data_IF_394506549259
#
_entry.id   IF_394506549259
#
_cell.length_a   1.000
_cell.length_b   1.000
_cell.length_c   1.000
_cell.angle_alpha   90.00
_cell.angle_beta   90.00
_cell.angle_gamma   90.00
#
_symmetry.space_group_name_H-M   'P 1'
#
loop_
_entity.id
_entity.type
_entity.pdbx_description
1 polymer ?
#
# COMPACT_ATOMS: atom_id res chain seq x y z
N UNK A 1 -8.31 10.25 3.56
CA UNK A 1 -7.62 11.59 3.77
C UNK A 1 -7.58 12.07 1.84
N UNK A 2 -7.42 11.20 0.96
CA UNK A 2 -7.65 11.47 0.00
C UNK A 2 -9.54 11.78 -0.53
N UNK A 3 -10.05 11.25 0.02
CA UNK A 3 -11.40 11.36 -0.55
C UNK A 3 -12.00 12.71 0.50
N UNK A 4 -11.24 12.89 1.23
CA UNK A 4 -12.16 13.78 2.29
C UNK A 4 -10.38 15.12 2.57
N UNK A 5 -10.07 15.88 2.20
CA UNK A 5 -9.07 16.48 2.62
C UNK A 5 -8.94 17.35 4.01
N UNK A 6 -10.19 17.55 4.67
CA UNK A 6 -10.17 17.89 6.10
C UNK A 6 -9.09 17.10 6.99
N UNK A 7 -9.45 15.63 6.47
CA UNK A 7 -8.19 14.65 7.29
C UNK A 7 -6.87 14.91 7.34
N UNK A 8 -6.22 15.14 6.36
CA UNK A 8 -4.79 15.88 6.10
C UNK A 8 -4.34 16.70 7.22
N UNK A 9 -3.16 16.08 7.55
CA UNK A 9 -2.68 16.37 9.04
C UNK A 9 -2.88 15.98 10.44
N UNK A 10 -4.02 14.81 10.20
CA UNK A 10 -4.84 14.34 11.69
C UNK A 10 -4.39 12.98 11.92
N UNK A 11 -4.39 12.25 12.86
CA UNK A 11 -4.10 11.20 13.12
C UNK A 11 -5.70 10.28 12.59
N UNK A 12 -5.62 9.72 11.55
CA UNK A 12 -7.23 8.82 11.71
C UNK A 12 -6.73 7.40 11.24
N UNK A 13 -7.34 6.75 11.81
CA UNK A 13 -7.79 5.31 11.59
C UNK A 13 -9.16 4.85 10.95
N UNK A 14 -8.92 3.68 10.88
CA UNK A 14 -10.36 3.46 9.76
C UNK A 14 -10.47 1.74 10.52
N UNK A 15 -11.92 2.06 11.01
CA UNK A 15 -12.32 1.41 11.94
C UNK A 15 -13.90 1.12 11.69
N UNK A 16 -14.21 -0.03 12.33
CA UNK A 16 -15.53 -0.92 12.32
C UNK A 16 -16.78 0.44 13.56
N UNK A 17 -17.75 -0.50 14.18
CA UNK A 17 -18.62 0.39 14.54
C UNK A 17 -17.90 0.93 15.68
N UNK A 18 -17.76 2.10 15.59
CA UNK A 18 -17.75 3.09 16.90
C UNK A 18 -18.93 3.02 18.33
N UNK A 19 -20.14 2.65 17.67
CA UNK A 19 -20.92 2.87 18.83
C UNK A 19 -20.92 1.97 19.46
N UNK A 20 -20.99 0.71 19.09
CA UNK A 20 -20.68 -0.92 20.11
C UNK A 20 -19.71 -0.96 20.92
N UNK A 21 -18.22 0.02 20.67
CA UNK A 21 -17.36 -0.36 21.45
C UNK A 21 -16.29 -1.75 20.80
N UNK A 22 -17.17 -2.49 20.01
CA UNK A 22 -16.35 -3.97 19.56
C UNK A 22 -15.50 -3.84 18.28
N UNK A 23 -15.20 -3.13 17.85
CA UNK A 23 -14.50 -2.21 16.69
C UNK A 23 -12.96 -2.84 16.77
N UNK A 24 -12.22 -2.82 15.67
CA UNK A 24 -10.39 -2.74 15.56
C UNK A 24 -10.60 -1.99 14.46
N UNK A 25 -9.27 -1.21 14.73
CA UNK A 25 -8.29 -1.42 13.84
C UNK A 25 -7.86 -1.47 12.18
N UNK A 26 -8.79 -1.36 11.23
CA UNK A 26 -8.40 -1.91 10.04
C UNK A 26 -7.25 -1.44 9.26
N UNK A 27 -7.30 -0.09 9.37
CA UNK A 27 -5.74 0.52 9.18
C UNK A 27 -6.20 1.79 9.38
N UNK A 28 -4.84 2.35 9.17
CA UNK A 28 -4.36 3.79 9.71
C UNK A 28 -3.15 4.68 9.29
N UNK A 29 -3.25 5.82 9.03
CA UNK A 29 -2.53 6.86 8.45
C UNK A 29 -0.89 6.99 9.23
N UNK A 30 -0.06 7.48 8.44
CA UNK A 30 0.99 7.61 8.96
C UNK A 30 1.15 8.64 10.38
N UNK A 31 0.16 9.39 10.61
CA UNK A 31 0.01 10.37 11.79
C UNK A 31 -0.33 9.64 12.82
N UNK A 32 -1.20 8.79 13.20
CA UNK A 32 -1.79 7.95 13.93
C UNK A 32 -0.75 6.75 14.51
N UNK A 33 0.14 6.40 13.18
CA UNK A 33 1.05 5.44 13.27
C UNK A 33 1.98 5.61 14.53
N UNK A 34 2.11 7.37 14.20
CA UNK A 34 3.11 7.80 15.32
C UNK A 34 2.75 7.76 16.89
N UNK A 35 1.35 7.59 17.13
CA UNK A 35 1.15 7.38 18.66
C UNK A 35 1.11 5.65 18.77
N UNK A 36 1.62 5.17 18.25
CA UNK A 36 2.38 3.38 18.66
C UNK A 36 0.34 3.29 18.07
N UNK A 37 -0.48 3.45 17.58
CA UNK A 37 -1.61 2.87 16.92
C UNK A 37 -0.78 1.35 16.14
N UNK A 38 -2.02 0.32 16.32
CA UNK A 38 -1.39 -0.57 15.49
C UNK A 38 -2.84 -1.40 14.79
N UNK A 39 -2.65 -2.08 13.76
CA UNK A 39 -3.60 -2.65 12.92
C UNK A 39 -4.40 -3.94 13.88
N UNK A 40 -5.45 -4.23 13.61
CA UNK A 40 -6.01 -5.49 14.74
C UNK A 40 -6.24 -5.27 16.20
N UNK A 41 -5.88 -3.52 17.00
CA UNK A 41 -5.84 -3.14 17.87
C UNK A 41 -7.18 -2.98 18.14
N UNK A 42 -7.96 -2.89 19.49
CA UNK A 42 -9.37 -2.28 19.92
C UNK A 42 -9.39 -0.82 19.71
N UNK A 43 -10.67 -0.34 19.46
CA UNK A 43 -10.49 1.39 18.95
C UNK A 43 -10.52 1.44 20.18
N UNK A 44 -10.67 1.55 21.45
CA UNK A 44 -10.85 2.19 22.99
C UNK A 44 -9.08 1.95 23.22
N UNK A 45 -8.18 0.90 22.77
CA UNK A 45 -6.95 1.40 22.96
C UNK A 45 -6.59 2.02 22.15
N UNK A 46 -6.99 2.08 20.78
CA UNK A 46 -6.23 2.83 19.54
C UNK A 46 -6.46 5.29 20.31
N UNK A 47 -7.81 5.20 20.76
CA UNK A 47 -8.33 5.85 21.52
C UNK A 47 -8.00 6.66 22.94
N UNK A 48 -7.12 5.25 23.92
CA UNK A 48 -6.06 5.69 24.73
C UNK A 48 -5.17 6.24 24.42
N UNK A 49 -4.43 6.16 23.57
CA UNK A 49 -3.20 6.44 22.94
C UNK A 49 -3.28 7.45 22.11
N UNK A 50 -4.59 7.79 21.53
CA UNK A 50 -4.48 9.38 20.68
C UNK A 50 -5.58 9.52 21.30
N UNK A 51 -6.29 10.54 21.59
CA UNK A 51 -7.44 11.13 21.85
C UNK A 51 -8.29 12.01 20.96
N UNK A 52 -7.00 12.75 19.86
CA UNK A 52 -7.54 13.42 18.54
C UNK A 52 -7.37 12.18 17.39
N UNK A 53 -7.79 11.16 17.70
CA UNK A 53 -7.57 9.98 16.60
C UNK A 53 -9.08 10.11 15.88
N UNK A 54 -9.25 10.66 15.06
CA UNK A 54 -10.80 10.71 13.68
C UNK A 54 -10.78 9.22 13.49
N UNK A 55 -11.89 8.54 13.49
CA UNK A 55 -12.28 6.85 13.00
C UNK A 55 -12.98 7.08 12.26
N UNK A 56 -12.71 6.70 11.12
CA UNK A 56 -13.80 6.20 10.07
C UNK A 56 -14.09 5.28 9.44
N UNK A 57 -15.34 4.89 9.09
CA UNK A 57 -15.85 3.63 8.59
C UNK A 57 -14.77 3.51 7.09
N UNK A 58 -14.82 1.72 7.05
CA UNK A 58 -14.67 1.43 5.78
C UNK A 58 -15.51 1.66 4.64
N UNK A 59 -15.08 2.25 3.58
CA UNK A 59 -15.45 2.11 2.35
C UNK A 59 -15.47 1.09 1.14
N UNK A 60 -15.74 -0.18 1.35
CA UNK A 60 -15.17 -1.15 0.55
C UNK A 60 -15.32 -1.02 -0.99
N UNK A 61 -16.81 -0.06 -1.33
CA UNK A 61 -16.79 0.04 -2.87
C UNK A 61 -16.05 0.94 -3.31
N UNK A 62 -15.77 1.88 -2.78
CA UNK A 62 -14.45 2.75 -2.78
C UNK A 62 -12.91 1.71 -3.41
N UNK A 63 -12.20 1.02 -2.10
CA UNK A 63 -11.38 0.28 -2.02
C UNK A 63 -11.62 -0.77 -3.13
N UNK A 64 -12.39 -1.46 -3.96
CA UNK A 64 -12.78 -2.11 -4.80
C UNK A 64 -12.71 -1.51 -6.01
N UNK A 65 -13.22 -0.33 -6.06
CA UNK A 65 -12.98 0.38 -7.13
C UNK A 65 -11.32 1.11 -7.55
N UNK A 66 -10.71 1.58 -6.39
CA UNK A 66 -9.39 1.74 -6.77
C UNK A 66 -8.47 0.32 -7.03
N UNK A 67 -9.25 -1.03 -6.52
CA UNK A 67 -7.99 -1.83 -6.76
C UNK A 67 -8.21 -2.12 -8.23
N UNK A 68 -9.63 -1.61 -8.85
CA UNK A 68 -9.73 -2.02 -10.38
C UNK A 68 -8.75 -1.22 -11.05
N UNK A 69 -8.84 0.24 -11.10
CA UNK A 69 -8.46 0.86 -11.41
C UNK A 69 -7.08 0.80 -11.46
N UNK A 70 -6.15 0.36 -10.31
CA UNK A 70 -4.88 0.27 -10.19
C UNK A 70 -4.45 -1.08 -11.14
N UNK A 71 -4.94 -2.17 -11.11
CA UNK A 71 -4.25 -3.18 -11.86
C UNK A 71 -5.11 -3.03 -13.44
N UNK A 72 -5.46 -2.08 -14.04
CA UNK A 72 -5.89 -1.33 -15.40
C UNK A 72 -4.23 -0.79 -15.86
N UNK A 73 -4.01 -0.11 -14.54
CA UNK A 73 -2.81 0.80 -15.01
C UNK A 73 -1.61 -0.52 -15.11
N UNK A 74 -1.81 -1.60 -14.19
CA UNK A 74 -0.40 -2.94 -14.27
C UNK A 74 -0.68 -3.12 -15.60
N UNK A 75 -1.97 -3.06 -15.95
CA UNK A 75 -2.25 -4.27 -17.50
C UNK A 75 -1.30 -3.52 -18.78
N UNK A 76 -1.31 -2.34 -18.56
CA UNK A 76 -0.46 -1.69 -20.01
C UNK A 76 1.33 -2.20 -19.64
N UNK A 77 1.82 -3.12 -19.08
CA UNK A 77 3.31 -3.43 -18.70
C UNK A 77 2.90 -4.85 -18.53
N UNK A 78 2.10 -5.46 -18.21
CA UNK A 78 1.93 -7.00 -18.12
C UNK A 78 0.34 -7.51 -18.44
N UNK A 79 0.65 -8.60 -19.07
CA UNK A 79 -0.80 -9.17 -18.75
C UNK A 79 -0.50 -10.63 -17.72
N UNK A 80 0.48 -10.82 -17.34
CA UNK A 80 1.25 -11.30 -16.29
C UNK A 80 0.91 -10.74 -14.53
N UNK A 81 -0.70 -10.90 -14.37
CA UNK A 81 -1.32 -10.30 -12.93
C UNK A 81 -1.46 -10.89 -12.06
N UNK A 82 -0.87 -11.21 -11.04
CA UNK A 82 -1.40 -12.34 -9.95
C UNK A 82 -1.84 -11.47 -8.60
N UNK A 83 -3.14 -11.45 -8.46
CA UNK A 83 -3.64 -10.09 -7.46
C UNK A 83 -3.03 -10.99 -6.21
N UNK A 84 -3.12 -10.57 -5.16
CA UNK A 84 -2.44 -10.64 -3.68
C UNK A 84 -3.45 -10.15 -2.73
N UNK A 85 -4.89 -10.42 -2.38
CA UNK A 85 -5.62 -9.54 -1.73
C UNK A 85 -6.17 -8.06 -2.49
N UNK A 86 -7.09 -7.28 -1.80
CA UNK A 86 -7.48 -5.52 -2.54
C UNK A 86 -6.25 -5.14 -2.99
N UNK A 87 -5.15 -5.25 -2.44
CA UNK A 87 -4.15 -3.57 -2.85
C UNK A 87 -3.09 -4.08 -3.46
N UNK A 88 -3.09 -5.74 -3.01
CA UNK A 88 -1.38 -5.72 -3.68
C UNK A 88 -1.63 -6.45 -4.81
N UNK A 89 -0.47 -6.80 -5.65
CA UNK A 89 -0.31 -7.54 -7.28
C UNK A 89 1.31 -8.02 -7.16
N UNK A 90 1.64 -9.22 -7.47
CA UNK A 90 2.61 -9.63 -8.39
C UNK A 90 2.43 -9.20 -9.82
N UNK A 91 3.59 -8.82 -10.76
CA UNK A 91 3.42 -8.98 -11.84
C UNK A 91 4.72 -9.38 -12.15
N UNK A 92 4.36 -10.43 -13.40
CA UNK A 92 5.93 -10.81 -14.19
C UNK A 92 6.00 -9.63 -15.21
N UNK A 93 7.01 -9.10 -14.82
CA UNK A 93 7.44 -8.40 -16.22
C UNK A 93 8.19 -8.77 -17.04
N UNK A 94 8.89 -10.50 -17.00
CA UNK A 94 10.10 -10.67 -17.82
C UNK A 94 10.19 -10.40 -19.17
N UNK A 95 8.59 -10.46 -19.92
CA UNK A 95 8.18 -10.48 -20.83
C UNK A 95 8.10 -8.94 -21.59
N UNK A 96 8.62 -7.69 -20.60
CA UNK A 96 8.37 -6.73 -21.47
C UNK A 96 8.96 -5.87 -20.57
N UNK A 97 10.12 -6.01 -19.72
CA UNK A 97 10.99 -5.13 -18.71
C UNK A 97 11.95 -4.49 -20.14
N UNK A 98 12.81 -5.17 -20.58
CA UNK A 98 13.06 -4.44 -21.80
C UNK A 98 12.56 -3.63 -22.52
N UNK A 99 11.77 -2.95 -22.71
CA UNK A 99 11.32 -2.25 -22.92
C UNK A 99 11.40 -1.06 -22.06
N UNK A 100 11.92 -0.77 -21.15
CA UNK A 100 11.92 0.01 -20.09
C UNK A 100 13.00 0.09 -19.14
N UNK A 101 14.21 -0.98 -20.33
CA UNK A 101 15.55 -0.46 -19.53
C UNK A 101 15.66 -1.56 -18.09
N UNK A 102 15.10 -1.56 -17.22
CA UNK A 102 15.26 -2.22 -15.94
C UNK A 102 13.94 -2.46 -15.39
N UNK A 103 13.97 -3.37 -14.78
CA UNK A 103 12.71 -3.41 -13.92
C UNK A 103 12.28 -2.74 -12.53
N UNK A 104 13.60 -1.82 -12.31
CA UNK A 104 13.64 -0.79 -11.09
C UNK A 104 12.84 0.47 -11.93
N UNK A 105 13.47 0.48 -13.33
CA UNK A 105 12.34 2.00 -14.29
C UNK A 105 11.42 1.69 -13.99
N UNK A 106 10.81 0.40 -14.60
CA UNK A 106 9.57 0.17 -14.72
C UNK A 106 8.63 0.25 -13.73
N UNK A 107 9.65 -0.02 -12.37
CA UNK A 107 8.81 -0.25 -10.96
C UNK A 107 8.27 1.13 -10.69
N UNK A 108 8.88 2.43 -10.91
CA UNK A 108 9.74 4.01 -11.11
C UNK A 108 8.28 4.60 -11.85
N UNK A 109 8.08 3.81 -13.14
CA UNK A 109 7.22 4.61 -13.97
C UNK A 109 6.25 4.05 -13.19
N UNK A 110 5.37 2.95 -12.60
CA UNK A 110 4.03 2.43 -12.32
C UNK A 110 3.80 3.48 -11.34
N UNK A 111 4.82 3.68 -9.85
CA UNK A 111 4.39 4.01 -8.74
C UNK A 111 4.10 5.42 -9.09
N UNK A 112 5.06 6.39 -10.21
CA UNK A 112 4.31 7.76 -10.54
C UNK A 112 2.80 8.15 -11.21
N UNK A 113 2.69 6.91 -12.04
CA UNK A 113 1.31 6.90 -12.60
C UNK A 113 0.32 6.75 -11.40
N UNK A 114 0.67 5.47 -10.58
CA UNK A 114 -0.53 4.58 -9.72
C UNK A 114 -0.91 6.68 -8.70
N UNK A 115 0.17 7.68 -8.74
CA UNK A 115 0.83 8.55 -7.51
C UNK A 115 -0.09 10.17 -8.15
N UNK A 116 -0.05 9.99 -9.61
CA UNK A 116 -0.66 11.23 -10.61
C UNK A 116 -2.01 11.02 -11.34
N UNK A 117 -2.19 9.43 -11.22
CA UNK A 117 -3.89 8.91 -11.62
C UNK A 117 -4.64 8.55 -11.27
N UNK A 118 -4.65 7.95 -10.36
CA UNK A 118 -5.30 7.85 -9.06
C UNK A 118 -5.21 8.47 -7.66
N UNK A 119 -4.27 9.11 -7.38
CA UNK A 119 -3.99 10.03 -6.06
C UNK A 119 -3.09 9.22 -5.19
N UNK A 120 -2.88 7.92 -5.08
CA UNK A 120 -2.63 6.41 -4.26
C UNK A 120 -0.28 6.64 -4.44
N UNK A 121 0.16 6.82 -3.38
CA UNK A 121 1.03 6.04 -3.07
C UNK A 121 1.34 4.81 -2.65
N UNK A 122 1.98 4.18 -3.78
CA UNK A 122 2.45 2.41 -3.86
C UNK A 122 3.93 2.42 -3.31
N UNK A 123 4.32 1.55 -2.99
CA UNK A 123 5.98 0.82 -2.49
C UNK A 123 6.06 -0.34 -2.73
N UNK A 124 7.06 -0.75 -4.34
CA UNK A 124 7.20 -1.55 -4.89
C UNK A 124 8.41 -2.36 -5.17
N UNK A 125 8.41 -3.59 -4.76
CA UNK A 125 9.89 -4.50 -4.71
C UNK A 125 9.50 -5.12 -5.95
N UNK A 126 11.30 -4.97 -6.18
CA UNK A 126 11.52 -5.90 -7.30
C UNK A 126 12.59 -6.95 -7.38
N UNK A 127 12.53 -8.02 -7.95
CA UNK A 127 13.08 -8.80 -7.62
C UNK A 127 13.06 -10.36 -8.55
N UNK A 128 14.31 -11.18 -8.41
CA UNK A 128 13.81 -12.35 -9.26
C UNK A 128 12.56 -13.65 -8.75
N UNK A 129 12.10 -13.21 -7.92
CA UNK A 129 10.75 -13.71 -7.46
C UNK A 129 9.87 -13.33 -6.61
N UNK A 130 8.33 -13.75 -6.14
CA UNK A 130 7.37 -13.41 -5.41
C UNK A 130 7.72 -13.08 -4.06
N UNK A 131 8.52 -13.82 -3.10
CA UNK A 131 8.95 -13.53 -2.14
C UNK A 131 9.77 -12.24 -1.76
N UNK A 132 10.46 -12.30 -2.48
CA UNK A 132 11.71 -11.44 -2.50
C UNK A 132 11.45 -9.85 -2.67
N UNK A 133 10.48 -10.11 -4.02
CA UNK A 133 9.46 -8.93 -4.17
C UNK A 133 8.43 -8.29 -3.09
N UNK A 134 7.55 -9.46 -2.74
CA UNK A 134 7.01 -8.69 -1.37
C UNK A 134 7.64 -8.34 -0.42
N UNK A 135 8.97 -8.92 -0.18
CA UNK A 135 10.01 -8.65 1.11
C UNK A 135 10.28 -7.22 0.68
N UNK A 136 10.50 -6.92 -0.32
CA UNK A 136 11.38 -5.35 -0.61
C UNK A 136 10.12 -4.04 -0.59
N UNK A 137 9.00 -4.79 -1.05
CA UNK A 137 7.39 -3.42 -0.87
C UNK A 137 7.67 -3.31 0.16
N UNK A 138 7.93 -4.02 1.00
CA UNK A 138 7.62 -3.97 2.69
C UNK A 138 8.81 -3.18 3.28
N UNK A 139 10.08 -3.10 2.93
CA UNK A 139 11.08 -2.63 3.39
C UNK A 139 11.46 -0.85 3.91
N UNK A 140 10.83 -0.61 2.39
CA UNK A 140 11.10 1.20 2.63
C UNK A 140 9.39 1.46 2.07
N UNK A 141 8.97 2.46 3.04
CA UNK A 141 7.45 2.85 2.80
C UNK A 141 7.58 4.08 3.20
N UNK A 142 6.75 5.18 3.27
CA UNK A 142 5.81 5.13 1.74
C UNK A 142 6.60 5.38 0.34
N UNK A 143 6.00 5.18 -0.75
CA UNK A 143 6.08 5.78 -1.73
C UNK A 143 7.92 5.49 -2.43
N UNK A 144 7.72 4.35 -2.59
CA UNK A 144 9.41 3.60 -2.33
C UNK A 144 9.32 2.69 -4.09
N UNK A 145 10.37 2.30 -4.05
CA UNK A 145 10.86 1.07 -4.83
C UNK A 145 11.78 0.86 -4.28
N UNK A 146 11.73 -0.96 -3.86
CA UNK A 146 13.24 -1.57 -3.60
C UNK A 146 13.45 -2.24 -4.18
N UNK A 147 14.64 -2.50 -4.84
CA UNK A 147 15.74 -3.52 -5.74
C UNK A 147 15.96 -4.69 -4.36
N UNK A 148 15.85 -6.10 -5.29
CA UNK A 148 16.74 -7.14 -4.33
C UNK A 148 16.87 -8.43 -5.06
N UNK A 149 18.43 -7.78 -5.46
CA UNK A 149 18.94 -8.51 -6.76
C UNK A 149 19.52 -9.97 -6.59
N UNK A 150 19.16 -11.09 -7.26
CA UNK A 150 20.02 -12.25 -7.14
C UNK A 150 20.83 -12.63 -6.30
N UNK A 151 22.22 -11.75 -6.86
CA UNK A 151 23.16 -11.77 -6.43
C UNK A 151 23.62 -11.24 -4.90
N UNK A 152 23.18 -10.32 -4.47
CA UNK A 152 23.18 -9.54 -3.17
C UNK A 152 22.13 -9.57 -2.22
N UNK A 153 21.26 -10.82 -2.36
CA UNK A 153 19.48 -11.05 -1.79
C UNK A 153 20.08 -11.04 -0.26
N UNK A 154 21.46 -12.19 -0.07
CA UNK A 154 21.46 -12.40 1.39
C UNK A 154 22.07 -11.14 2.26
N UNK A 155 22.21 -10.15 1.54
CA UNK A 155 23.39 -8.62 2.34
C UNK A 155 21.95 -8.02 2.30
N UNK A 156 20.44 -8.45 1.88
CA UNK A 156 19.65 -7.03 2.04
C UNK A 156 18.81 -7.26 2.93
N UNK A 157 18.50 -8.85 3.21
CA UNK A 157 17.65 -9.52 3.85
C UNK A 157 18.10 -9.47 5.53
#
# INVERSE_FOLDING_TARGET
CMLDMSLRGHPVAVGGDVENRHGIILAKNYEAKKFGIQTGEALWQAKDKCKDLIIVPPHYEQYLKYSKLAREIYSDYTDQIEPYGMDECWLDVTGSVWKYGSGENLANIIRERMKFELGLSVSVGVSFNKIFAKLGSDMKKPDAVTVIPRETFREKI
#
